data_IF_601623221509
#
_entry.id   IF_601623221509
#
_cell.length_a   1.000
_cell.length_b   1.000
_cell.length_c   1.000
_cell.angle_alpha   90.00
_cell.angle_beta   90.00
_cell.angle_gamma   90.00
#
_symmetry.space_group_name_H-M   'P 1'
#
loop_
_entity.id
_entity.type
_entity.pdbx_description
1 polymer ?
#
# COMPACT_ATOMS: atom_id res chain seq x y z
N UNK A 1 -16.56 -8.02 -28.00
CA UNK A 1 -16.70 -7.79 -26.64
C UNK A 1 -16.99 -9.33 -25.48
N UNK A 2 -18.13 -9.79 -25.48
CA UNK A 2 -18.25 -11.08 -25.15
C UNK A 2 -18.07 -11.84 -24.52
N UNK A 3 -16.32 -12.22 -26.23
CA UNK A 3 -15.03 -13.30 -25.67
C UNK A 3 -14.24 -12.70 -24.48
N UNK A 4 -14.11 -11.54 -24.52
CA UNK A 4 -13.18 -10.87 -23.58
C UNK A 4 -14.22 -10.86 -22.24
N UNK A 5 -14.92 -10.87 -22.06
CA UNK A 5 -15.91 -10.98 -20.29
C UNK A 5 -15.65 -12.84 -20.13
N UNK A 6 -15.85 -13.51 -21.16
CA UNK A 6 -15.54 -15.02 -20.68
C UNK A 6 -14.35 -15.24 -20.63
N UNK A 7 -13.36 -14.62 -21.12
CA UNK A 7 -12.19 -14.78 -20.13
C UNK A 7 -11.59 -14.32 -19.09
N UNK A 8 -12.49 -13.31 -18.42
CA UNK A 8 -12.35 -12.37 -17.83
C UNK A 8 -13.22 -13.28 -15.79
N UNK A 9 -13.77 -14.41 -16.55
CA UNK A 9 -14.57 -15.23 -15.71
C UNK A 9 -16.00 -15.21 -15.93
N UNK A 10 -16.96 -14.29 -16.86
CA UNK A 10 -18.15 -13.90 -16.74
C UNK A 10 -18.30 -15.45 -17.90
N UNK A 11 -18.94 -16.22 -17.30
CA UNK A 11 -19.52 -17.67 -18.36
C UNK A 11 -20.36 -17.35 -19.13
N UNK A 12 -21.64 -16.35 -18.64
CA UNK A 12 -22.75 -16.31 -19.91
C UNK A 12 -22.98 -14.64 -19.69
N UNK A 13 -22.35 -13.87 -20.71
CA UNK A 13 -22.33 -12.49 -21.15
C UNK A 13 -23.45 -12.45 -21.50
N UNK A 14 -24.47 -11.64 -21.31
CA UNK A 14 -25.99 -11.10 -21.86
C UNK A 14 -25.22 -9.52 -22.41
N UNK A 15 -26.36 -9.28 -23.68
CA UNK A 15 -26.49 -7.60 -23.56
C UNK A 15 -26.18 -6.87 -22.54
N UNK A 16 -26.61 -6.88 -21.39
CA UNK A 16 -26.62 -5.90 -20.60
C UNK A 16 -25.50 -5.75 -19.77
N UNK A 17 -24.71 -6.87 -19.67
CA UNK A 17 -23.30 -6.53 -19.92
C UNK A 17 -22.06 -6.69 -20.75
N UNK A 18 -22.51 -6.44 -21.80
CA UNK A 18 -22.02 -5.95 -23.22
C UNK A 18 -22.12 -4.23 -22.58
N UNK A 19 -22.97 -3.84 -23.29
CA UNK A 19 -23.20 -2.34 -23.08
C UNK A 19 -22.79 -1.92 -21.56
N UNK A 20 -22.61 -2.62 -20.53
CA UNK A 20 -21.96 -2.59 -19.46
C UNK A 20 -20.56 -2.07 -19.59
N UNK A 21 -19.76 -3.12 -20.28
CA UNK A 21 -18.47 -2.91 -20.45
C UNK A 21 -18.00 -1.67 -21.56
N UNK A 22 -18.83 -2.07 -22.59
CA UNK A 22 -18.68 -0.60 -23.57
C UNK A 22 -18.96 0.94 -22.76
N UNK A 23 -19.84 1.01 -21.95
CA UNK A 23 -20.19 2.05 -21.22
C UNK A 23 -18.63 2.59 -20.17
N UNK A 24 -18.11 1.49 -19.75
CA UNK A 24 -17.28 1.50 -18.75
C UNK A 24 -15.90 1.83 -19.64
N UNK A 25 -15.80 1.01 -20.54
CA UNK A 25 -14.49 1.45 -22.07
C UNK A 25 -14.83 2.64 -22.14
N UNK A 26 -15.75 3.31 -22.04
CA UNK A 26 -15.48 5.00 -22.82
C UNK A 26 -16.02 5.98 -21.66
N UNK A 27 -15.76 5.36 -20.53
CA UNK A 27 -15.82 6.59 -18.94
C UNK A 27 -14.27 7.29 -19.57
N UNK A 28 -14.43 9.11 -19.41
CA UNK A 28 -13.73 9.38 -19.39
C UNK A 28 -13.13 9.70 -18.02
N UNK A 29 -13.33 9.03 -16.47
CA UNK A 29 -12.84 8.51 -15.36
C UNK A 29 -11.27 7.84 -15.64
N UNK A 30 -10.58 8.27 -15.22
CA UNK A 30 -9.20 7.35 -15.65
C UNK A 30 -9.45 5.69 -14.54
N UNK A 31 -10.61 6.05 -13.18
CA UNK A 31 -10.30 4.71 -12.58
C UNK A 31 -11.81 4.33 -12.74
N UNK A 32 -12.83 4.47 -13.68
CA UNK A 32 -13.87 4.11 -13.97
C UNK A 32 -13.87 2.47 -13.59
N UNK A 33 -14.60 1.78 -12.71
CA UNK A 33 -14.91 0.30 -12.49
C UNK A 33 -16.44 0.21 -12.82
N UNK A 34 -16.16 -1.17 -12.39
CA UNK A 34 -17.78 -1.68 -12.69
C UNK A 34 -17.73 -3.69 -12.21
N UNK A 35 -18.55 -3.52 -11.37
CA UNK A 35 -19.21 -4.96 -11.48
C UNK A 35 -20.01 -5.64 -11.97
N UNK A 36 -19.34 -7.48 -12.69
CA UNK A 36 -20.08 -8.04 -13.46
C UNK A 36 -21.06 -9.29 -12.12
N UNK A 37 -21.63 -10.26 -13.25
CA UNK A 37 -21.98 -11.48 -12.38
C UNK A 37 -20.25 -12.49 -11.82
N UNK A 38 -20.70 -12.75 -10.41
CA UNK A 38 -19.70 -13.88 -10.54
C UNK A 38 -18.64 -13.11 -9.82
N UNK A 39 -18.88 -12.03 -9.44
CA UNK A 39 -17.72 -11.08 -8.56
C UNK A 39 -16.58 -11.00 -9.26
N UNK A 40 -17.12 -10.78 -10.53
CA UNK A 40 -16.22 -10.29 -11.73
C UNK A 40 -16.15 -8.20 -11.57
N UNK A 41 -14.78 -7.73 -11.23
CA UNK A 41 -14.28 -6.56 -11.10
C UNK A 41 -14.02 -6.06 -12.51
N UNK A 42 -14.09 -5.32 -13.36
CA UNK A 42 -13.72 -4.44 -14.49
C UNK A 42 -13.15 -3.73 -13.83
N UNK A 43 -12.08 -3.12 -13.91
CA UNK A 43 -11.98 -1.87 -14.33
C UNK A 43 -10.79 -0.79 -16.19
N UNK A 44 -11.45 0.24 -16.10
CA UNK A 44 -10.04 0.61 -17.14
C UNK A 44 -8.97 1.49 -16.59
N UNK A 45 -8.10 0.77 -17.14
CA UNK A 45 -6.68 1.13 -17.07
C UNK A 45 -6.35 1.51 -18.25
N UNK A 46 -5.88 2.99 -18.29
CA UNK A 46 -5.60 3.64 -19.45
C UNK A 46 -6.64 3.22 -20.75
N UNK A 47 -6.42 3.09 -21.92
CA UNK A 47 -7.36 2.26 -23.12
C UNK A 47 -8.00 0.91 -22.78
N UNK A 48 -7.74 0.60 -22.31
CA UNK A 48 -8.12 -1.02 -21.92
C UNK A 48 -8.76 -1.36 -20.60
N UNK A 49 -9.97 -2.09 -21.02
CA UNK A 49 -10.51 -2.69 -19.64
C UNK A 49 -9.66 -3.77 -19.42
N UNK A 50 -9.80 -4.31 -17.82
CA UNK A 50 -8.74 -5.69 -17.37
C UNK A 50 -9.70 -5.73 -16.09
N UNK A 51 -9.83 -7.46 -15.83
CA UNK A 51 -10.23 -7.83 -14.49
C UNK A 51 -9.33 -6.85 -13.27
N UNK A 52 -10.31 -6.66 -12.37
CA UNK A 52 -9.73 -5.42 -11.18
C UNK A 52 -9.95 -6.72 -10.04
N UNK A 53 -8.41 -7.28 -9.75
CA UNK A 53 -8.36 -7.55 -8.43
C UNK A 53 -8.66 -6.61 -7.66
N UNK A 54 -9.78 -6.40 -6.33
CA UNK A 54 -9.44 -5.21 -5.53
C UNK A 54 -8.67 -5.86 -4.65
N UNK A 55 -7.02 -4.97 -4.01
CA UNK A 55 -6.27 -6.09 -3.17
C UNK A 55 -7.09 -5.82 -1.86
N UNK A 56 -7.01 -6.97 -1.21
CA UNK A 56 -8.43 -6.85 0.23
C UNK A 56 -7.03 -5.91 1.54
N UNK A 57 -7.90 -5.01 1.63
CA UNK A 57 -7.21 -3.77 2.33
C UNK A 57 -6.69 -4.71 3.71
N UNK A 58 -5.29 -4.48 4.22
CA UNK A 58 -4.14 -4.85 5.51
C UNK A 58 -5.41 -4.37 6.08
N UNK A 59 -5.74 -5.62 6.84
CA UNK A 59 -6.12 -5.70 8.53
C UNK A 59 -4.22 -5.19 9.06
N UNK A 60 -5.15 -4.87 10.42
CA UNK A 60 -3.99 -4.28 11.27
C UNK A 60 -3.62 -5.40 12.51
N UNK A 61 -2.08 -5.85 11.88
CA UNK A 61 -1.44 -6.93 12.19
C UNK A 61 -0.34 -6.37 13.01
N UNK A 62 -0.48 -6.69 14.41
CA UNK A 62 0.75 -6.06 14.98
C UNK A 62 1.87 -6.49 14.52
N UNK A 63 3.02 -6.04 14.59
CA UNK A 63 4.67 -6.45 14.03
C UNK A 63 5.44 -7.07 15.40
N UNK A 64 6.10 -7.80 14.87
CA UNK A 64 7.25 -8.41 15.59
C UNK A 64 8.01 -7.67 15.28
N UNK A 65 9.13 -7.12 16.47
CA UNK A 65 10.12 -5.88 16.99
C UNK A 65 10.74 -6.58 18.01
N UNK A 66 11.74 -7.20 17.72
CA UNK A 66 12.63 -7.76 16.46
C UNK A 66 11.91 -8.91 15.85
N UNK A 67 11.79 -9.43 15.04
CA UNK A 67 11.48 -10.36 13.95
C UNK A 67 10.94 -10.22 12.67
N UNK A 68 10.11 -11.08 12.07
CA UNK A 68 9.51 -11.09 10.62
C UNK A 68 7.83 -11.25 10.94
N UNK A 69 7.38 -10.59 10.30
CA UNK A 69 5.66 -10.63 10.19
C UNK A 69 5.16 -10.69 8.84
N UNK A 70 4.69 -11.50 8.61
CA UNK A 70 3.64 -11.63 7.10
C UNK A 70 2.25 -11.33 7.13
N UNK A 71 1.63 -10.54 6.90
CA UNK A 71 0.31 -10.13 6.38
C UNK A 71 -0.36 -9.88 5.04
N UNK A 72 -0.84 -9.94 4.61
CA UNK A 72 -1.69 -9.43 3.45
C UNK A 72 -0.71 -9.15 2.21
N UNK A 73 0.01 -9.84 1.80
CA UNK A 73 0.94 -10.29 0.79
C UNK A 73 2.59 -9.09 0.62
N UNK A 74 2.45 -9.17 2.06
CA UNK A 74 3.64 -8.11 2.56
C UNK A 74 4.34 -8.96 3.77
N UNK A 75 6.17 -9.33 3.46
CA UNK A 75 6.56 -9.32 4.29
C UNK A 75 7.49 -8.58 5.04
N UNK A 76 7.20 -7.94 6.37
CA UNK A 76 8.28 -7.14 7.52
C UNK A 76 8.65 -7.97 8.24
N UNK A 77 10.43 -7.25 7.94
CA UNK A 77 10.84 -7.60 9.01
C UNK A 77 11.85 -6.70 9.68
N UNK A 78 11.87 -6.31 10.66
CA UNK A 78 12.07 -5.85 11.79
C UNK A 78 13.55 -6.03 12.65
N UNK A 79 15.00 -5.11 12.56
CA UNK A 79 15.98 -5.71 13.54
C UNK A 79 16.55 -4.74 14.23
N UNK A 80 17.25 -4.58 15.00
CA UNK A 80 17.98 -3.98 16.12
C UNK A 80 19.08 -3.91 15.39
N UNK A 81 19.28 -2.44 15.38
CA UNK A 81 21.12 -2.10 14.91
C UNK A 81 21.27 -1.29 15.91
N UNK A 82 22.75 -1.59 16.05
CA UNK A 82 23.62 -1.39 17.13
C UNK A 82 23.98 0.44 16.48
N UNK A 83 24.49 1.20 17.68
CA UNK A 83 25.05 2.31 17.36
C UNK A 83 26.11 2.50 16.82
N UNK A 84 26.06 3.21 15.65
CA UNK A 84 26.83 3.79 14.67
C UNK A 84 27.09 2.84 13.37
N UNK A 85 25.90 2.11 12.97
CA UNK A 85 25.57 1.24 12.26
C UNK A 85 24.91 2.35 10.76
N UNK A 86 25.11 2.34 9.89
CA UNK A 86 24.45 3.26 9.03
C UNK A 86 23.29 2.65 8.08
N UNK A 87 21.97 3.03 7.94
CA UNK A 87 20.97 2.95 7.48
C UNK A 87 20.46 3.49 5.98
N UNK A 88 20.83 3.14 5.14
CA UNK A 88 20.03 3.54 3.88
C UNK A 88 18.96 3.68 3.79
N UNK A 89 18.01 4.68 4.06
CA UNK A 89 16.61 5.23 3.96
C UNK A 89 16.47 4.99 1.96
N UNK A 90 15.90 3.93 2.07
CA UNK A 90 14.87 3.26 0.54
C UNK A 90 13.44 3.52 0.99
N UNK A 91 12.24 3.78 -0.35
CA UNK A 91 10.99 3.78 -0.09
C UNK A 91 10.47 2.40 0.95
N UNK A 92 11.50 0.89 0.64
CA UNK A 92 11.36 -0.14 1.36
C UNK A 92 12.09 -0.85 2.77
N UNK A 93 12.73 -0.08 2.48
CA UNK A 93 14.04 -0.30 4.01
C UNK A 93 14.31 0.94 4.37
N UNK A 94 13.73 1.13 5.95
CA UNK A 94 14.50 2.60 6.43
C UNK A 94 14.50 2.37 8.00
N UNK A 95 15.32 3.19 8.91
CA UNK A 95 15.29 3.28 10.26
C UNK A 95 14.57 4.03 11.03
N UNK A 96 13.89 3.59 12.17
CA UNK A 96 13.07 4.26 13.01
C UNK A 96 13.80 4.27 14.38
N UNK A 97 13.92 5.19 14.65
CA UNK A 97 14.30 5.97 15.95
C UNK A 97 13.45 4.50 17.12
N UNK A 98 15.06 4.03 18.28
CA UNK A 98 13.96 2.94 19.04
C UNK A 98 12.89 3.45 20.02
N UNK A 99 13.37 4.69 20.59
CA UNK A 99 12.46 5.27 21.74
C UNK A 99 10.82 5.01 21.07
N UNK A 100 10.67 5.03 19.84
CA UNK A 100 9.07 5.05 19.57
C UNK A 100 8.80 3.41 19.80
N UNK A 101 9.45 2.40 19.84
CA UNK A 101 9.08 1.00 20.74
C UNK A 101 8.29 0.99 21.71
N UNK A 102 9.00 2.16 22.83
CA UNK A 102 8.37 1.89 24.14
C UNK A 102 6.93 2.76 24.18
N UNK A 103 6.30 3.52 23.38
CA UNK A 103 5.14 4.27 23.42
C UNK A 103 3.69 3.49 22.86
N UNK A 104 4.10 2.58 22.27
CA UNK A 104 2.95 1.97 21.45
C UNK A 104 3.16 0.68 20.74
N UNK A 105 2.57 -0.21 20.60
CA UNK A 105 2.80 -1.80 19.65
C UNK A 105 2.97 -1.28 18.23
N UNK A 106 3.67 -1.15 17.52
CA UNK A 106 3.87 -0.87 16.00
C UNK A 106 2.66 -2.07 15.29
N UNK A 107 2.20 -1.59 13.99
CA UNK A 107 1.12 -2.34 13.40
C UNK A 107 1.67 -2.36 11.92
N UNK A 108 1.53 -3.32 11.40
CA UNK A 108 1.05 -3.03 9.57
C UNK A 108 -0.55 -3.01 9.59
N UNK A 109 -0.42 -1.94 9.01
CA UNK A 109 -1.97 -1.43 8.48
C UNK A 109 -1.85 -1.53 7.16
N UNK A 110 -3.65 -1.23 6.16
CA UNK A 110 -3.60 -0.10 5.33
C UNK A 110 -3.79 1.27 5.82
N UNK A 111 -3.65 2.44 4.57
CA UNK A 111 -4.10 3.67 4.80
C UNK A 111 -4.95 3.67 5.27
N UNK A 112 -5.20 5.04 6.01
CA UNK A 112 -6.16 5.59 7.21
C UNK A 112 -6.78 7.52 5.98
N UNK A 113 -7.70 7.78 6.51
CA UNK A 113 -8.00 9.22 6.33
C UNK A 113 -7.52 9.95 7.11
N UNK A 114 -6.63 10.88 6.81
CA UNK A 114 -6.11 11.95 7.79
C UNK A 114 -4.49 11.52 7.93
N UNK A 115 -3.99 10.49 7.13
CA UNK A 115 -2.45 9.90 7.22
C UNK A 115 -1.78 10.66 6.79
N UNK A 116 -0.67 11.19 7.35
CA UNK A 116 0.39 12.43 6.78
C UNK A 116 1.67 11.64 7.82
N UNK A 117 2.84 12.19 6.62
CA UNK A 117 4.14 11.84 7.18
C UNK A 117 5.36 13.31 6.40
N UNK A 118 5.89 13.44 7.58
CA UNK A 118 7.32 14.40 7.53
C UNK A 118 8.23 13.78 6.32
N UNK A 119 8.47 14.62 5.57
CA UNK A 119 9.22 14.11 4.37
C UNK A 119 10.57 15.45 3.69
N UNK A 120 11.21 15.35 3.43
CA UNK A 120 12.15 16.41 2.91
C UNK A 120 10.96 17.76 2.16
N UNK A 121 10.89 18.85 2.58
CA UNK A 121 10.35 19.66 2.33
C UNK A 121 8.52 19.88 2.48
N UNK A 122 8.58 19.34 4.14
CA UNK A 122 7.87 19.74 5.08
C UNK A 122 6.68 18.11 4.90
N UNK A 123 5.91 18.46 5.69
CA UNK A 123 4.37 17.85 6.13
C UNK A 123 3.39 17.45 4.85
N UNK A 124 3.49 16.07 4.58
CA UNK A 124 2.63 15.99 3.35
C UNK A 124 0.99 15.03 3.56
N UNK A 125 -0.16 15.04 3.10
CA UNK A 125 -0.81 13.64 3.77
C UNK A 125 -0.52 12.74 2.65
N UNK A 126 -0.46 11.64 3.01
CA UNK A 126 -0.46 10.00 2.22
C UNK A 126 -1.02 10.04 1.04
N UNK A 127 -2.07 10.21 1.06
CA UNK A 127 -2.94 10.60 -0.26
C UNK A 127 -1.85 11.59 -1.27
N UNK A 128 -1.96 12.77 -1.12
CA UNK A 128 -0.89 13.37 -2.06
C UNK A 128 0.16 12.45 -2.86
N UNK A 129 0.91 11.95 -1.25
CA UNK A 129 2.57 11.20 -1.74
C UNK A 129 1.86 10.13 -2.46
N UNK A 130 1.00 9.42 -2.23
CA UNK A 130 0.51 8.02 -3.22
C UNK A 130 0.34 8.56 -4.58
N UNK A 131 -0.10 9.85 -4.79
CA UNK A 131 -0.70 10.31 -6.30
C UNK A 131 0.71 10.89 -6.95
N UNK A 132 1.53 12.04 -6.07
CA UNK A 132 2.46 11.99 -6.94
C UNK A 132 3.52 10.69 -7.02
N UNK A 133 3.84 9.95 -6.68
CA UNK A 133 4.52 8.52 -6.42
C UNK A 133 3.77 7.91 -8.14
N UNK A 134 2.65 8.09 -8.50
CA UNK A 134 1.43 7.61 -9.39
C UNK A 134 0.97 6.42 -9.19
N UNK A 135 1.19 6.23 -8.21
CA UNK A 135 0.59 4.97 -7.57
C UNK A 135 -0.75 4.80 -7.79
N UNK A 136 -1.66 3.95 -8.26
CA UNK A 136 -2.78 3.16 -8.75
C UNK A 136 -3.53 3.09 -8.22
N UNK A 137 -4.98 3.77 -7.83
CA UNK A 137 -5.59 3.88 -6.64
C UNK A 137 -6.41 2.45 -6.12
N UNK A 138 -6.14 1.86 -7.07
CA UNK A 138 -6.58 0.07 -6.92
C UNK A 138 -5.63 -0.68 -5.61
N UNK A 139 -4.23 -0.26 -5.94
CA UNK A 139 -3.72 -0.63 -5.13
C UNK A 139 -2.62 0.34 -3.72
N UNK A 140 -3.86 1.35 -3.59
CA UNK A 140 -3.05 2.73 -2.26
C UNK A 140 -3.65 1.64 -1.40
N UNK A 141 -4.55 1.20 -0.96
CA UNK A 141 -5.16 0.66 0.09
C UNK A 141 -4.66 -0.63 0.29
N UNK A 142 -3.63 -1.27 -0.48
CA UNK A 142 -2.84 -2.44 -0.27
C UNK A 142 -1.35 -1.69 -0.26
N UNK A 143 -0.98 -0.89 0.18
CA UNK A 143 0.25 -0.38 0.28
C UNK A 143 0.70 -0.64 2.05
N UNK A 144 1.54 -0.62 2.35
CA UNK A 144 2.24 -1.21 3.85
C UNK A 144 2.40 -0.11 4.41
N UNK A 145 1.54 0.46 5.35
CA UNK A 145 2.05 1.27 6.36
C UNK A 145 2.34 0.53 7.71
N UNK A 146 3.47 1.34 7.86
CA UNK A 146 3.71 0.92 9.42
C UNK A 146 3.73 1.65 10.38
N UNK A 147 2.82 1.66 11.23
CA UNK A 147 2.12 2.60 12.31
C UNK A 147 2.78 1.83 13.62
N UNK A 148 2.56 3.61 14.77
CA UNK A 148 2.48 3.05 15.70
C UNK A 148 1.42 3.55 16.61
N UNK A 149 0.70 3.39 16.90
CA UNK A 149 -1.38 3.77 17.19
C UNK A 149 -1.28 4.60 16.35
N UNK A 150 -1.82 5.96 16.07
CA UNK A 150 -2.32 6.91 14.77
C UNK A 150 -1.09 7.83 14.47
N UNK A 151 0.25 7.17 15.13
CA UNK A 151 1.37 7.69 14.72
C UNK A 151 1.90 7.17 12.62
N UNK A 152 2.04 7.64 12.05
CA UNK A 152 2.59 6.91 10.58
C UNK A 152 4.87 6.58 11.24
N UNK A 153 4.84 5.27 11.13
CA UNK A 153 6.48 5.36 11.16
C UNK A 153 6.94 5.39 9.73
N UNK A 154 5.96 5.03 8.75
CA UNK A 154 7.20 4.85 7.41
C UNK A 154 6.13 4.16 6.50
N UNK A 155 6.24 4.31 5.35
CA UNK A 155 5.46 3.53 4.25
C UNK A 155 6.25 3.20 2.95
N UNK A 156 5.53 1.86 2.77
CA UNK A 156 5.88 1.21 1.36
C UNK A 156 5.93 2.06 0.35
N UNK A 157 6.97 1.80 -0.82
CA UNK A 157 7.10 3.24 -1.37
C UNK A 157 6.90 4.46 -1.68
N UNK A 158 7.13 5.02 -0.40
CA UNK A 158 7.33 6.40 0.25
C UNK A 158 8.79 6.53 0.98
N UNK A 159 8.72 5.64 1.75
CA UNK A 159 10.19 5.95 2.54
C UNK A 159 9.50 6.08 4.45
N UNK A 160 10.65 6.44 5.12
CA UNK A 160 10.16 6.79 6.30
C UNK A 160 9.90 8.15 6.80
N UNK A 161 8.46 8.17 8.18
CA UNK A 161 8.48 9.25 8.31
C UNK A 161 9.76 10.50 9.13
N UNK A 162 10.02 11.27 8.80
CA UNK A 162 11.26 11.94 9.38
C UNK A 162 10.92 12.77 10.80
N UNK A 163 9.43 12.68 11.94
CA UNK A 163 9.03 12.73 12.97
C UNK A 163 9.84 11.84 13.73
N UNK A 164 10.27 10.44 13.13
CA UNK A 164 10.79 8.89 13.65
C UNK A 164 11.64 8.37 12.72
N UNK A 165 12.82 9.07 12.34
CA UNK A 165 13.55 8.64 11.14
C UNK A 165 14.72 8.61 12.75
N UNK A 166 15.47 7.44 12.94
CA UNK A 166 16.84 7.05 13.51
C UNK A 166 17.72 8.00 13.17
N UNK A 167 18.27 8.72 14.40
CA UNK A 167 19.69 9.88 13.90
C UNK A 167 20.70 9.18 12.95
N UNK A 168 21.34 10.05 12.64
CA UNK A 168 22.57 9.43 12.11
C UNK A 168 23.84 8.67 13.12
N UNK A 169 23.63 7.28 12.70
CA UNK A 169 24.56 6.18 13.52
C UNK A 169 24.00 5.98 15.25
N UNK A 170 22.81 6.85 15.36
CA UNK A 170 22.00 6.06 16.56
C UNK A 170 21.44 4.84 16.59
N UNK A 171 21.00 4.73 17.89
CA UNK A 171 20.26 2.86 18.00
C UNK A 171 19.10 3.17 17.23
N UNK A 172 18.52 2.04 16.42
CA UNK A 172 17.54 2.21 15.19
C UNK A 172 16.42 0.62 15.18
N UNK A 173 15.73 0.74 15.03
CA UNK A 173 14.91 -0.51 14.37
C UNK A 173 14.88 -0.36 12.84
N UNK A 174 15.96 -1.24 12.20
CA UNK A 174 15.61 -1.41 10.76
C UNK A 174 14.30 -2.46 10.20
N UNK A 175 13.26 -1.69 9.07
CA UNK A 175 12.27 -2.05 9.04
C UNK A 175 12.02 -2.59 7.46
N UNK A 176 12.56 -3.32 7.30
CA UNK A 176 12.44 -4.30 5.42
C UNK A 176 11.15 -4.71 5.52
N UNK A 177 10.65 -3.97 4.09
CA UNK A 177 9.16 -4.17 3.48
C UNK A 177 9.60 -5.14 2.09
N UNK A 178 9.28 -6.46 2.16
CA UNK A 178 9.37 -6.73 0.73
C UNK A 178 7.67 -7.68 0.25
N UNK A 179 7.18 -8.06 -0.94
CA UNK A 179 6.27 -9.02 -1.05
C UNK A 179 6.49 -10.22 -1.01
N UNK A 180 5.63 -10.82 -0.28
CA UNK A 180 5.41 -12.22 0.39
C UNK A 180 5.15 -12.65 -0.93
N UNK A 181 6.17 -13.89 -1.66
CA UNK A 181 5.78 -14.23 -2.59
C UNK A 181 4.54 -15.67 -2.12
#
# INVERSE_FOLDING_TARGET
MAGFLRRCGLLEPEAVHLRQAEALARSRRPGAWAAFPGGLLLGRQYERLAPRTVPLPLEETPLAVPGVTVAAGWQVRCRFLPEGEKIENTPFTFGVACDTITKCTWVLRSRRAGDALRLPGGRRSLRRLLMDRKIPAQVRDAMPVVAAGDQILGVGGIGVNLDFAAPAGGPAVEIRLSKSN
#
